data_IF_016390617481
#
_entry.id   IF_016390617481
#
_cell.length_a   1.000
_cell.length_b   1.000
_cell.length_c   1.000
_cell.angle_alpha   90.00
_cell.angle_beta   90.00
_cell.angle_gamma   90.00
#
_symmetry.space_group_name_H-M   'P 1'
#
loop_
_entity.id
_entity.type
_entity.pdbx_description
1 polymer ?
#
# COMPACT_ATOMS: atom_id res chain seq x y z
N UNK A 1 52.33 9.79 62.60
CA UNK A 1 52.57 10.74 60.97
C UNK A 1 52.21 9.03 60.60
N UNK A 2 50.93 9.55 59.46
CA UNK A 2 50.49 8.93 58.67
C UNK A 2 50.83 7.64 58.05
N UNK A 3 50.08 6.58 58.35
CA UNK A 3 49.61 5.63 57.17
C UNK A 3 49.61 6.13 55.75
N UNK A 4 49.26 5.28 54.61
CA UNK A 4 48.97 5.10 53.37
C UNK A 4 49.35 4.55 52.46
N UNK A 5 49.19 3.15 52.58
CA UNK A 5 50.02 2.53 51.65
C UNK A 5 48.05 1.78 50.83
N UNK A 6 47.96 2.42 49.36
CA UNK A 6 47.53 1.87 48.75
C UNK A 6 47.86 1.37 47.60
N UNK A 7 47.61 0.32 46.93
CA UNK A 7 47.64 -0.44 45.71
C UNK A 7 46.52 -0.63 45.04
N UNK A 8 46.59 -0.92 44.03
CA UNK A 8 45.41 -1.66 42.70
C UNK A 8 44.06 -0.94 42.57
N UNK A 9 44.19 -0.46 41.20
CA UNK A 9 43.10 0.19 40.42
C UNK A 9 42.80 -1.15 39.74
N UNK A 10 41.47 -1.98 39.91
CA UNK A 10 41.30 -3.02 39.10
C UNK A 10 40.19 -2.40 38.65
N UNK A 11 40.20 -2.48 37.52
CA UNK A 11 39.23 -1.64 36.18
C UNK A 11 38.34 -3.00 35.62
N UNK A 12 37.39 -3.35 36.32
CA UNK A 12 36.31 -4.20 36.11
C UNK A 12 35.68 -3.36 34.74
N UNK A 13 35.32 -4.02 33.66
CA UNK A 13 34.69 -3.68 32.81
C UNK A 13 32.53 -3.16 32.75
N UNK A 14 32.53 -2.41 33.41
CA UNK A 14 31.01 -1.64 33.53
C UNK A 14 29.72 -2.97 33.37
N UNK A 15 29.14 -3.57 33.84
CA UNK A 15 27.89 -4.45 33.83
C UNK A 15 27.30 -3.63 32.94
N UNK A 16 26.41 -4.06 31.46
CA UNK A 16 25.69 -3.70 30.93
C UNK A 16 24.65 -3.41 31.60
N UNK A 17 23.57 -2.39 31.55
CA UNK A 17 22.07 -2.46 32.79
C UNK A 17 21.53 -3.52 32.13
N UNK A 18 21.10 -4.72 33.45
CA UNK A 18 20.16 -5.31 33.48
C UNK A 18 19.08 -4.95 33.47
N UNK A 19 18.07 -4.78 32.84
CA UNK A 19 16.74 -5.10 32.62
C UNK A 19 15.81 -5.66 33.71
N UNK A 20 15.90 -5.24 34.83
CA UNK A 20 15.41 -5.93 35.66
C UNK A 20 13.57 -5.62 35.99
N UNK A 21 13.36 -6.31 36.32
CA UNK A 21 11.34 -6.37 36.78
C UNK A 21 11.19 -5.02 37.23
N UNK A 22 11.72 -4.29 37.91
CA UNK A 22 12.10 -2.71 38.30
C UNK A 22 11.60 -2.28 37.34
N UNK A 23 12.30 -2.39 36.37
CA UNK A 23 12.19 -1.05 35.04
C UNK A 23 10.75 -1.23 34.46
N UNK A 24 9.69 -1.82 35.58
CA UNK A 24 8.14 -1.50 34.70
C UNK A 24 7.92 -0.03 34.70
N UNK A 25 8.88 0.45 36.18
CA UNK A 25 8.53 2.12 36.44
C UNK A 25 8.75 3.06 35.47
N UNK A 26 9.89 2.46 34.38
CA UNK A 26 10.59 3.37 33.37
C UNK A 26 9.02 3.99 32.01
N UNK A 27 9.06 5.49 32.55
CA UNK A 27 7.47 6.07 30.86
C UNK A 27 7.66 5.18 29.82
N UNK A 28 9.33 5.05 29.01
CA UNK A 28 9.58 4.42 27.73
C UNK A 28 9.04 2.92 27.37
N UNK A 29 9.35 2.24 28.30
CA UNK A 29 8.64 0.49 28.47
C UNK A 29 7.43 0.47 28.32
N UNK A 30 6.79 1.45 29.55
CA UNK A 30 5.37 1.60 29.41
C UNK A 30 4.51 1.82 28.26
N UNK A 31 5.26 2.99 27.13
CA UNK A 31 4.71 3.45 26.21
C UNK A 31 4.96 2.64 24.99
N UNK A 32 6.02 1.83 25.21
CA UNK A 32 6.58 0.97 23.76
C UNK A 32 5.40 0.01 23.89
N UNK A 33 5.07 -0.88 25.22
CA UNK A 33 4.32 -2.17 25.27
C UNK A 33 3.27 -1.54 25.22
N UNK A 34 2.56 -0.29 25.07
CA UNK A 34 1.03 0.26 24.61
C UNK A 34 0.85 0.64 23.34
N UNK A 35 2.06 0.87 22.92
CA UNK A 35 2.02 0.99 21.33
C UNK A 35 2.44 -0.29 20.62
N UNK A 36 3.18 -0.89 21.00
CA UNK A 36 3.12 -2.61 20.09
C UNK A 36 2.56 -3.76 20.23
N UNK A 37 2.15 -4.11 21.44
CA UNK A 37 1.55 -5.14 21.68
C UNK A 37 -0.33 -4.53 22.48
N UNK A 38 -1.72 -5.52 22.01
CA UNK A 38 -2.72 -5.26 22.91
C UNK A 38 -2.43 -5.96 24.30
N UNK A 39 -3.54 -5.98 25.06
CA UNK A 39 -3.64 -7.47 26.33
C UNK A 39 -3.61 -8.44 25.99
N UNK A 40 -4.96 -8.71 24.98
CA UNK A 40 -4.95 -10.23 24.65
C UNK A 40 -3.74 -10.99 23.64
N UNK A 41 -3.03 -10.05 22.87
CA UNK A 41 -2.22 -10.48 22.55
C UNK A 41 -0.40 -10.96 23.40
N UNK A 42 -0.46 -9.76 24.29
CA UNK A 42 0.71 -10.59 25.73
C UNK A 42 0.13 -11.43 26.31
N UNK A 43 -1.39 -11.21 26.49
CA UNK A 43 -2.02 -12.60 27.47
C UNK A 43 -1.38 -14.05 26.49
N UNK A 44 -1.82 -13.77 25.28
CA UNK A 44 -1.35 -15.32 24.35
C UNK A 44 0.24 -15.71 24.28
N UNK A 45 1.16 -14.66 24.46
CA UNK A 45 2.85 -14.70 24.16
C UNK A 45 3.05 -15.31 25.58
N UNK A 46 2.36 -14.69 26.43
CA UNK A 46 2.72 -14.55 27.96
C UNK A 46 2.32 -17.15 28.31
N UNK A 47 1.02 -17.05 27.85
CA UNK A 47 0.66 -18.29 27.64
C UNK A 47 1.63 -19.12 27.47
N UNK A 48 2.19 -19.17 25.58
CA UNK A 48 2.64 -19.90 24.83
C UNK A 48 3.91 -19.75 24.98
N UNK A 49 4.79 -18.47 25.02
CA UNK A 49 6.28 -18.25 25.14
C UNK A 49 7.32 -17.91 26.23
N UNK A 50 6.40 -17.23 26.84
CA UNK A 50 7.39 -16.71 28.14
C UNK A 50 7.30 -17.41 28.89
N UNK A 51 5.83 -18.04 29.28
CA UNK A 51 5.53 -18.87 30.53
C UNK A 51 6.22 -20.49 30.43
N UNK A 52 7.09 -20.75 29.18
CA UNK A 52 8.40 -21.75 28.60
C UNK A 52 8.92 -21.82 28.79
N UNK A 53 9.97 -20.27 29.25
CA UNK A 53 11.18 -19.93 29.67
C UNK A 53 11.69 -19.12 30.64
N UNK A 54 12.21 -20.34 31.50
CA UNK A 54 12.73 -19.53 32.81
C UNK A 54 13.28 -18.31 33.38
N UNK A 55 14.00 -17.66 32.17
CA UNK A 55 14.72 -16.70 32.15
C UNK A 55 13.92 -15.72 32.18
N UNK A 56 12.77 -15.72 31.14
CA UNK A 56 11.95 -14.72 30.31
C UNK A 56 11.13 -14.48 31.42
N UNK A 57 10.89 -15.59 32.30
CA UNK A 57 9.58 -15.16 33.58
C UNK A 57 10.15 -14.78 34.17
N UNK A 58 11.20 -15.02 34.68
CA UNK A 58 11.44 -13.51 35.80
C UNK A 58 11.88 -12.11 35.57
N UNK A 59 12.11 -11.71 34.13
CA UNK A 59 12.01 -10.19 33.60
C UNK A 59 10.91 -9.69 33.02
N UNK A 60 9.43 -10.64 33.18
CA UNK A 60 8.32 -9.84 32.04
C UNK A 60 7.12 -9.74 33.22
N UNK A 61 6.69 -8.59 32.78
CA UNK A 61 5.44 -8.10 33.80
C UNK A 61 4.45 -8.84 33.75
N UNK A 62 3.54 -9.30 34.95
CA UNK A 62 2.28 -9.89 35.01
C UNK A 62 1.38 -9.53 34.35
N UNK A 63 0.33 -10.37 33.49
CA UNK A 63 -0.63 -10.04 32.53
C UNK A 63 -1.36 -8.99 33.19
N UNK A 64 -2.11 -9.33 34.17
CA UNK A 64 -2.63 -7.91 35.04
C UNK A 64 -2.41 -6.77 35.49
N UNK A 65 -0.85 -6.72 35.24
CA UNK A 65 -0.85 -5.13 35.64
C UNK A 65 -0.17 -4.38 33.45
N UNK A 66 0.05 -5.82 32.85
CA UNK A 66 -0.32 -5.34 31.81
C UNK A 66 -1.50 -4.21 31.01
N UNK A 67 -1.69 -5.46 31.36
CA UNK A 67 -4.05 -5.01 31.23
C UNK A 67 -3.90 -3.84 32.03
N UNK A 68 -3.62 -3.60 33.48
CA UNK A 68 -3.99 -2.27 33.63
C UNK A 68 -3.08 -1.34 33.11
N UNK A 69 -2.21 -1.26 32.43
CA UNK A 69 -1.20 -0.27 31.93
C UNK A 69 -2.12 -0.19 30.55
N UNK A 70 -2.57 -0.98 29.55
CA UNK A 70 -2.70 -0.58 28.49
C UNK A 70 -4.73 0.18 28.41
N UNK A 71 -5.31 -0.69 29.47
CA UNK A 71 -6.72 -0.83 29.60
C UNK A 71 -7.04 0.81 30.83
N UNK A 72 -6.54 2.04 30.70
CA UNK A 72 -6.84 2.75 31.18
C UNK A 72 -8.08 3.44 30.97
N UNK A 73 -9.35 3.53 31.77
CA UNK A 73 -10.57 3.74 31.27
C UNK A 73 -10.40 5.29 31.63
N UNK A 74 -11.38 5.54 30.93
CA UNK A 74 -11.11 7.25 30.25
C UNK A 74 -9.88 8.09 29.41
N UNK A 75 -8.85 7.03 29.10
CA UNK A 75 -8.06 7.95 28.03
C UNK A 75 -7.75 7.22 26.90
N UNK A 76 -7.76 8.23 26.17
CA UNK A 76 -8.23 7.86 24.30
C UNK A 76 -6.95 6.61 23.51
N UNK A 77 -7.40 5.28 23.66
CA UNK A 77 -6.57 4.57 23.17
C UNK A 77 -6.45 4.33 21.65
N UNK A 78 -6.82 5.32 21.38
CA UNK A 78 -6.63 4.86 19.69
C UNK A 78 -5.97 5.49 18.54
N UNK A 79 -4.72 6.00 18.95
CA UNK A 79 -3.41 6.23 18.59
C UNK A 79 -2.77 5.01 18.60
N UNK A 80 -2.94 4.51 20.05
CA UNK A 80 -1.96 3.13 20.11
C UNK A 80 -2.89 2.25 19.28
N UNK A 81 -4.35 2.02 19.41
CA UNK A 81 -4.74 1.05 18.40
C UNK A 81 -4.11 1.43 16.45
N UNK A 82 -4.37 2.50 16.52
CA UNK A 82 -4.15 2.56 15.42
C UNK A 82 -1.92 2.43 14.52
N UNK A 83 -1.16 2.43 15.89
CA UNK A 83 0.14 2.21 15.59
C UNK A 83 0.00 0.56 15.75
N UNK A 84 -0.81 0.12 16.68
CA UNK A 84 -1.27 -1.71 16.48
C UNK A 84 -1.84 -1.97 15.48
N UNK A 85 -2.26 -1.69 14.90
CA UNK A 85 -3.18 -2.17 13.51
C UNK A 85 -2.06 -2.36 12.37
N UNK A 86 -1.33 -1.21 12.46
CA UNK A 86 -0.15 -0.97 11.31
C UNK A 86 0.89 -1.78 11.32
N UNK A 87 1.51 -2.28 12.61
CA UNK A 87 2.64 -2.99 12.70
C UNK A 87 1.82 -4.41 12.43
N UNK A 88 0.74 -5.00 12.34
CA UNK A 88 0.12 -6.15 12.11
C UNK A 88 0.33 -6.55 10.93
N UNK A 89 -0.31 -4.85 10.07
CA UNK A 89 -0.58 -4.75 8.80
C UNK A 89 0.93 -5.36 8.13
N UNK A 90 2.03 -4.32 8.90
CA UNK A 90 3.42 -4.39 8.14
C UNK A 90 3.74 -6.20 8.45
N UNK A 91 3.74 -6.48 9.33
CA UNK A 91 3.88 -8.19 9.43
C UNK A 91 3.02 -9.01 8.70
N UNK A 92 1.86 -9.00 8.66
CA UNK A 92 0.89 -9.51 7.50
C UNK A 92 1.18 -9.39 6.61
N UNK A 93 1.67 -8.47 5.89
CA UNK A 93 2.06 -8.22 4.46
C UNK A 93 3.51 -8.56 4.29
N UNK A 94 4.28 -8.21 5.19
CA UNK A 94 5.84 -9.06 5.29
C UNK A 94 5.68 -10.77 4.97
N UNK A 95 4.78 -11.06 5.78
CA UNK A 95 4.53 -12.91 5.88
C UNK A 95 3.97 -13.20 5.07
N UNK A 96 3.02 -12.71 4.16
CA UNK A 96 2.58 -12.84 2.86
C UNK A 96 3.17 -13.00 1.64
N UNK A 97 4.33 -11.62 1.60
CA UNK A 97 5.19 -11.77 0.52
C UNK A 97 6.13 -13.15 0.20
N UNK A 98 6.57 -13.12 1.53
CA UNK A 98 7.41 -14.47 1.90
C UNK A 98 7.05 -15.48 1.47
N UNK A 99 5.59 -15.91 2.07
CA UNK A 99 5.27 -17.13 1.64
C UNK A 99 4.56 -17.38 -0.44
N UNK A 100 4.33 -16.06 -0.77
CA UNK A 100 4.17 -15.48 -2.13
C UNK A 100 5.95 -16.32 -2.61
N UNK A 101 6.54 -15.97 -2.42
CA UNK A 101 7.66 -15.69 -3.00
C UNK A 101 7.89 -17.41 -2.52
N UNK A 102 8.11 -18.31 -1.75
CA UNK A 102 8.38 -19.57 -1.77
C UNK A 102 7.10 -20.49 -2.28
N UNK A 103 5.84 -20.16 -2.93
CA UNK A 103 4.79 -20.37 -3.61
C UNK A 103 5.25 -20.34 -5.68
N UNK A 104 5.84 -19.03 -5.15
CA UNK A 104 6.59 -18.84 -6.87
C UNK A 104 7.51 -19.31 -6.97
N UNK A 105 8.52 -19.07 -6.41
CA UNK A 105 9.92 -20.55 -6.49
C UNK A 105 9.32 -22.13 -6.72
N UNK A 106 8.02 -22.24 -6.18
CA UNK A 106 7.61 -24.05 -6.36
C UNK A 106 7.14 -24.20 -7.50
N UNK A 107 6.61 -23.29 -8.19
CA UNK A 107 5.19 -23.51 -8.85
C UNK A 107 5.80 -22.85 -10.60
N UNK A 108 6.41 -21.98 -10.39
CA UNK A 108 6.67 -21.03 -11.66
C UNK A 108 7.70 -20.96 -11.98
N UNK A 109 8.99 -21.91 -11.52
CA UNK A 109 10.22 -22.35 -11.67
C UNK A 109 11.06 -21.06 -12.14
N UNK A 110 10.83 -19.78 -11.32
CA UNK A 110 12.02 -18.98 -11.29
C UNK A 110 12.63 -18.55 -10.95
N UNK A 111 14.24 -19.04 -11.57
CA UNK A 111 14.91 -19.97 -11.49
C UNK A 111 15.55 -19.15 -10.42
N UNK A 112 16.43 -20.06 -9.28
CA UNK A 112 17.28 -19.55 -8.48
C UNK A 112 18.70 -18.91 -8.76
N UNK A 113 18.39 -17.83 -8.40
CA UNK A 113 19.51 -16.77 -8.90
C UNK A 113 19.47 -16.30 -7.64
N UNK A 114 20.61 -16.85 -6.42
CA UNK A 114 20.97 -15.99 -5.05
C UNK A 114 21.13 -15.13 -5.01
N UNK A 115 19.90 -14.67 -4.50
CA UNK A 115 19.72 -12.79 -4.35
C UNK A 115 20.90 -12.41 -3.54
N UNK A 116 21.57 -11.59 -4.12
CA UNK A 116 22.81 -10.38 -3.36
C UNK A 116 21.56 -10.29 -2.46
N UNK A 117 22.62 -10.21 -1.39
CA UNK A 117 21.87 -9.45 0.36
C UNK A 117 22.06 -8.16 -0.27
N UNK A 118 20.78 -7.98 -0.48
CA UNK A 118 20.57 -6.40 -0.56
C UNK A 118 20.22 -5.73 0.95
N UNK A 119 20.18 -4.82 1.34
CA UNK A 119 20.06 -3.97 2.58
C UNK A 119 18.44 -3.95 2.80
N UNK A 120 18.09 -4.06 3.74
CA UNK A 120 16.84 -4.44 4.53
C UNK A 120 15.95 -3.20 3.70
N UNK A 121 16.77 -1.87 3.83
CA UNK A 121 15.58 -0.36 3.19
C UNK A 121 15.81 -0.78 1.35
N UNK A 122 16.33 -1.82 0.84
CA UNK A 122 16.45 -1.71 -0.80
C UNK A 122 15.40 -2.88 -0.91
N UNK A 123 15.04 -3.89 -0.14
CA UNK A 123 14.44 -4.61 -0.56
C UNK A 123 12.82 -4.11 -0.86
N UNK A 124 12.45 -4.65 -2.02
CA UNK A 124 10.89 -4.05 -2.70
C UNK A 124 9.80 -4.41 -1.51
N UNK A 125 9.75 -5.87 -1.18
CA UNK A 125 9.29 -6.75 -0.40
C UNK A 125 8.94 -5.92 0.93
N UNK A 126 10.01 -5.01 1.37
CA UNK A 126 9.81 -4.62 2.98
C UNK A 126 9.67 -2.76 2.64
N UNK A 127 9.79 -2.31 1.31
CA UNK A 127 9.11 -1.48 0.98
C UNK A 127 7.72 -1.14 1.20
N UNK A 128 7.19 -2.33 0.27
CA UNK A 128 5.58 -2.71 -0.03
C UNK A 128 5.07 -2.83 1.05
N UNK A 129 5.35 -3.34 2.38
CA UNK A 129 4.90 -3.92 3.35
C UNK A 129 5.32 -2.60 4.42
N UNK A 130 6.30 -1.60 4.26
CA UNK A 130 6.59 -0.65 5.34
C UNK A 130 5.17 0.22 4.38
N UNK A 131 5.11 0.89 3.16
CA UNK A 131 4.21 1.34 2.54
C UNK A 131 2.74 1.31 2.86
N UNK A 132 2.16 0.29 2.53
CA UNK A 132 0.35 -0.14 2.96
C UNK A 132 0.60 0.05 4.58
N UNK A 133 1.34 -0.47 5.44
CA UNK A 133 1.42 0.14 7.06
C UNK A 133 1.47 1.32 7.62
N UNK A 134 2.17 2.40 6.72
CA UNK A 134 2.00 3.55 6.56
C UNK A 134 0.99 4.69 6.30
N UNK A 135 0.37 4.26 4.87
CA UNK A 135 -1.21 3.84 4.27
C UNK A 135 -1.81 4.40 5.28
N UNK A 136 -2.15 3.01 6.24
CA UNK A 136 -3.22 2.57 6.85
C UNK A 136 -3.09 3.51 8.32
N UNK A 137 -1.76 3.62 8.64
CA UNK A 137 -1.09 4.22 9.99
C UNK A 137 -2.12 5.97 9.50
N UNK A 138 -1.33 6.56 8.65
CA UNK A 138 -1.47 8.25 8.24
C UNK A 138 -3.34 8.24 8.00
N UNK A 139 -3.57 7.16 7.28
CA UNK A 139 -5.04 7.11 6.90
C UNK A 139 -6.39 7.57 8.55
N UNK A 140 -5.79 6.24 9.63
CA UNK A 140 -6.45 6.49 10.85
C UNK A 140 -6.03 8.04 11.47
N UNK A 141 -5.18 8.55 11.22
CA UNK A 141 -4.60 9.43 12.40
C UNK A 141 -5.26 10.91 11.56
N UNK A 142 -5.04 10.59 10.40
CA UNK A 142 -5.51 12.27 9.68
C UNK A 142 -7.02 11.88 9.66
N UNK A 143 -8.02 11.12 9.30
CA UNK A 143 -9.44 11.04 9.42
C UNK A 143 -9.82 10.98 10.72
N UNK A 144 -8.88 11.04 11.65
CA UNK A 144 -9.08 11.25 13.46
C UNK A 144 -9.19 12.83 13.49
N UNK A 145 -8.52 13.27 12.92
CA UNK A 145 -7.72 14.09 13.19
C UNK A 145 -8.40 15.31 11.98
N UNK A 146 -8.92 15.30 11.08
CA UNK A 146 -9.88 16.11 10.31
C UNK A 146 -11.75 16.22 10.85
N UNK A 147 -11.53 14.53 11.64
CA UNK A 147 -13.03 14.65 11.78
C UNK A 147 -13.26 15.32 13.42
N UNK A 148 -11.99 15.26 14.10
CA UNK A 148 -12.05 16.48 15.68
C UNK A 148 -11.51 17.42 14.84
N UNK A 149 -10.88 18.33 14.38
CA UNK A 149 -10.79 19.64 13.18
C UNK A 149 -12.56 20.07 12.82
N UNK A 150 -13.52 18.89 12.10
CA UNK A 150 -14.58 19.37 11.91
C UNK A 150 -15.23 19.90 13.01
N UNK A 151 -15.19 18.74 14.33
CA UNK A 151 -16.14 18.87 15.84
C UNK A 151 -16.00 20.56 16.09
N UNK A 152 -14.47 20.81 16.41
CA UNK A 152 -13.81 22.14 16.92
C UNK A 152 -14.28 23.24 16.00
N UNK A 153 -14.09 23.10 14.97
CA UNK A 153 -14.98 23.90 13.85
C UNK A 153 -16.20 24.57 14.03
N UNK A 154 -16.88 23.64 14.77
CA UNK A 154 -18.37 23.83 14.26
C UNK A 154 -19.32 24.28 15.94
N UNK A 155 -18.12 24.29 16.88
CA UNK A 155 -18.26 25.18 17.88
C UNK A 155 -18.44 26.49 17.64
N UNK A 156 -19.35 26.85 18.77
CA UNK A 156 -19.65 28.73 18.74
C UNK A 156 -18.44 29.11 18.88
N UNK A 157 -17.29 29.12 19.90
CA UNK A 157 -16.22 29.74 20.00
C UNK A 157 -15.45 29.74 18.79
N UNK A 158 -15.77 28.89 17.71
CA UNK A 158 -15.07 29.02 16.43
C UNK A 158 -15.78 29.87 15.53
N UNK A 159 -16.66 30.86 16.12
CA UNK A 159 -17.41 31.56 14.69
C UNK A 159 -16.06 32.64 14.58
N UNK A 160 -15.50 33.38 15.03
CA UNK A 160 -14.43 34.40 15.16
C UNK A 160 -13.52 33.82 13.27
N UNK A 161 -12.80 32.50 13.72
CA UNK A 161 -12.15 31.79 12.37
C UNK A 161 -12.89 31.24 11.62
N UNK A 162 -14.45 30.92 11.74
CA UNK A 162 -15.12 31.14 10.27
C UNK A 162 -15.86 31.85 9.44
N UNK A 163 -15.80 33.37 10.26
CA UNK A 163 -15.77 35.05 9.58
C UNK A 163 -14.38 35.09 8.57
N UNK A 164 -13.17 34.69 9.08
CA UNK A 164 -12.83 35.81 8.99
C UNK A 164 -12.04 35.19 7.91
N UNK A 165 -11.94 33.78 7.74
CA UNK A 165 -12.10 32.64 6.60
C UNK A 165 -12.61 31.76 5.82
N UNK A 166 -14.09 32.38 4.98
CA UNK A 166 -15.00 31.33 4.89
C UNK A 166 -14.69 30.22 3.46
N UNK A 167 -14.31 30.60 3.24
CA UNK A 167 -13.69 29.50 2.15
C UNK A 167 -13.36 28.33 2.80
N UNK A 168 -12.16 28.24 3.17
CA UNK A 168 -11.28 27.64 4.02
C UNK A 168 -12.47 26.66 5.08
N UNK A 169 -12.97 27.42 5.85
CA UNK A 169 -14.30 26.95 6.76
C UNK A 169 -15.37 26.14 6.00
N UNK A 170 -15.76 26.26 4.91
CA UNK A 170 -16.76 25.76 4.17
C UNK A 170 -16.26 24.51 3.50
N UNK A 171 -15.11 24.85 3.44
CA UNK A 171 -14.13 23.25 2.45
C UNK A 171 -14.06 22.09 3.87
N UNK A 172 -13.45 22.79 5.15
CA UNK A 172 -13.15 21.90 6.22
C UNK A 172 -14.30 21.16 7.26
N UNK A 173 -15.69 22.02 6.97
CA UNK A 173 -16.66 21.50 7.82
C UNK A 173 -17.50 20.47 6.50
N UNK A 174 -17.68 20.85 5.53
CA UNK A 174 -17.93 19.61 4.55
C UNK A 174 -17.75 18.21 5.36
N UNK A 175 -18.85 17.45 4.84
CA UNK A 175 -19.03 16.20 5.37
C UNK A 175 -18.26 15.43 4.61
N UNK A 176 -17.62 15.47 3.63
CA UNK A 176 -16.50 14.81 3.16
C UNK A 176 -14.77 15.50 3.32
N UNK A 177 -15.26 16.14 4.07
CA UNK A 177 -13.64 16.61 4.40
C UNK A 177 -12.98 15.70 5.20
N UNK A 178 -13.25 15.09 5.78
CA UNK A 178 -12.45 13.82 6.70
C UNK A 178 -12.17 13.05 5.82
N UNK A 179 -12.90 12.14 4.71
CA UNK A 179 -12.70 11.16 3.88
C UNK A 179 -11.59 12.07 3.06
N UNK A 180 -11.78 12.74 2.41
CA UNK A 180 -10.73 13.28 1.51
C UNK A 180 -9.22 13.63 2.22
N UNK A 181 -9.52 14.64 3.51
CA UNK A 181 -8.11 14.75 4.10
C UNK A 181 -7.35 12.95 4.37
N UNK A 182 -8.37 12.59 4.86
CA UNK A 182 -7.43 10.65 4.90
C UNK A 182 -7.37 10.21 3.57
N UNK A 183 -7.04 10.33 2.53
CA UNK A 183 -7.26 10.17 1.13
C UNK A 183 -5.72 10.48 0.77
N UNK A 184 -5.31 11.16 1.27
CA UNK A 184 -3.99 12.09 1.27
C UNK A 184 -2.88 11.13 1.75
N UNK A 185 -2.98 10.21 2.77
CA UNK A 185 -2.50 9.10 3.07
C UNK A 185 -1.64 7.87 2.19
N UNK A 186 -2.92 7.99 0.83
CA UNK A 186 -2.02 7.08 -0.67
C UNK A 186 -0.57 7.87 -0.99
N UNK A 187 -0.14 9.08 -0.53
CA UNK A 187 0.76 9.55 -1.21
C UNK A 187 2.02 8.41 -0.59
N UNK A 188 1.53 7.89 0.77
CA UNK A 188 2.57 6.99 1.12
C UNK A 188 2.62 5.59 0.42
N UNK A 189 2.23 5.32 -0.86
CA UNK A 189 2.54 4.46 -1.33
C UNK A 189 3.45 4.94 -2.81
N UNK A 190 4.01 6.73 -2.47
CA UNK A 190 5.27 6.72 -3.17
C UNK A 190 6.35 5.95 -2.67
N UNK A 191 6.42 5.52 -1.62
CA UNK A 191 7.44 4.98 -0.83
C UNK A 191 7.79 3.58 -1.44
N UNK A 192 6.94 3.40 -2.14
CA UNK A 192 7.19 1.91 -2.82
C UNK A 192 8.12 2.55 -4.16
N UNK A 193 9.22 1.72 -4.60
CA UNK A 193 9.84 1.99 -6.14
C UNK A 193 9.00 1.89 -7.08
N UNK A 194 9.36 2.69 -7.99
CA UNK A 194 8.60 2.75 -9.42
C UNK A 194 8.36 1.51 -10.09
N UNK A 195 8.33 0.33 -9.53
CA UNK A 195 7.76 -0.84 -10.08
C UNK A 195 6.44 -0.75 -10.64
N UNK A 196 5.92 -1.67 -11.71
CA UNK A 196 5.02 -1.58 -12.02
C UNK A 196 3.63 -2.07 -11.20
N UNK A 197 3.54 -2.52 -10.04
CA UNK A 197 3.21 -2.46 -9.02
C UNK A 197 1.93 -1.39 -8.97
N UNK A 198 3.00 -0.49 -8.22
CA UNK A 198 2.45 0.76 -7.90
C UNK A 198 2.06 1.35 -8.58
N UNK A 199 1.73 1.19 -9.90
CA UNK A 199 1.22 2.01 -11.48
C UNK A 199 -0.25 1.02 -11.15
N UNK A 200 0.33 -0.14 -11.35
CA UNK A 200 -1.28 -1.19 -11.24
C UNK A 200 -2.12 -0.67 -9.97
N UNK A 201 -1.53 -0.73 -8.81
CA UNK A 201 -2.27 -0.28 -7.82
C UNK A 201 -3.13 1.01 -7.55
N UNK A 202 -2.11 2.32 -8.41
CA UNK A 202 -2.78 3.69 -8.47
C UNK A 202 -4.07 3.63 -9.68
N UNK A 203 -3.88 3.09 -11.05
CA UNK A 203 -4.79 2.76 -11.74
C UNK A 203 -6.14 2.24 -11.31
N UNK A 204 -5.81 0.91 -10.43
CA UNK A 204 -7.07 0.18 -10.14
C UNK A 204 -7.61 0.94 -9.33
N UNK A 205 -7.26 1.71 -8.24
CA UNK A 205 -8.00 2.48 -6.98
C UNK A 205 -8.75 3.69 -7.98
N UNK A 206 -7.41 4.30 -8.50
CA UNK A 206 -8.47 5.17 -9.49
C UNK A 206 -9.87 4.65 -10.34
N UNK A 207 -9.31 3.73 -11.22
CA UNK A 207 -10.77 3.16 -11.70
C UNK A 207 -11.97 2.59 -10.78
N UNK A 208 -11.68 2.18 -9.94
CA UNK A 208 -12.46 1.83 -8.47
C UNK A 208 -13.28 3.00 -7.95
N UNK A 209 -12.54 4.14 -7.91
CA UNK A 209 -12.91 5.70 -7.07
C UNK A 209 -13.90 6.29 -8.72
N UNK A 210 -13.24 6.07 -9.57
CA UNK A 210 -14.29 6.77 -10.73
C UNK A 210 -15.71 5.64 -11.04
N UNK A 211 -15.51 4.29 -11.00
CA UNK A 211 -16.83 3.81 -10.41
C UNK A 211 -17.60 3.95 -9.87
N UNK A 212 -17.49 4.38 -8.27
CA UNK A 212 -18.23 4.68 -7.34
C UNK A 212 -18.33 5.97 -7.33
N UNK A 213 -17.77 7.21 -7.74
CA UNK A 213 -18.16 8.32 -8.06
C UNK A 213 -19.35 8.35 -9.33
N UNK A 214 -19.07 7.46 -10.37
CA UNK A 214 -20.11 7.46 -11.48
C UNK A 214 -21.46 6.64 -10.67
N UNK A 215 -21.25 5.70 -9.85
CA UNK A 215 -22.29 5.22 -9.08
C UNK A 215 -23.10 6.12 -8.42
N UNK A 216 -22.63 6.88 -7.38
CA UNK A 216 -22.99 8.31 -6.57
C UNK A 216 -23.81 9.22 -7.41
N UNK A 217 -23.22 9.92 -8.50
CA UNK A 217 -23.73 10.67 -9.20
C UNK A 217 -24.75 9.92 -10.01
N UNK A 218 -25.30 9.13 -10.37
CA UNK A 218 -26.39 8.13 -11.13
C UNK A 218 -27.35 7.98 -9.84
N UNK A 219 -26.91 8.14 -8.68
CA UNK A 219 -27.97 7.74 -7.53
C UNK A 219 -28.48 8.87 -7.07
N UNK A 220 -28.13 10.04 -7.04
CA UNK A 220 -28.08 11.59 -6.69
C UNK A 220 -28.68 12.11 -7.96
N UNK A 221 -28.47 10.86 -9.69
CA UNK A 221 -29.78 11.45 -10.66
C UNK A 221 -29.04 12.53 -10.94
N UNK A 222 -27.39 12.82 -10.99
CA UNK A 222 -26.64 14.52 -11.19
C UNK A 222 -26.04 13.94 -12.79
N UNK A 223 -26.11 12.59 -13.25
CA UNK A 223 -25.74 12.23 -14.92
C UNK A 223 -27.43 11.96 -15.26
N UNK A 224 -28.18 11.38 -15.13
CA UNK A 224 -29.22 11.29 -15.62
C UNK A 224 -30.81 11.03 -14.51
N UNK A 225 -31.19 11.97 -14.70
CA UNK A 225 -33.12 11.72 -14.54
C UNK A 225 -33.44 10.71 -13.93
N UNK A 226 -33.52 10.06 -12.92
CA UNK A 226 -34.90 8.86 -12.71
C UNK A 226 -35.55 7.99 -13.79
N UNK A 227 -34.20 7.25 -14.76
CA UNK A 227 -35.09 6.71 -15.62
C UNK A 227 -34.67 7.16 -17.10
N UNK A 228 -33.59 8.15 -17.75
CA UNK A 228 -33.72 8.52 -18.80
C UNK A 228 -32.43 8.22 -19.24
N UNK A 229 -32.03 6.75 -18.51
CA UNK A 229 -30.23 6.20 -19.01
C UNK A 229 -30.37 5.66 -19.74
N UNK A 230 -29.74 5.92 -21.08
CA UNK A 230 -29.99 5.31 -22.60
C UNK A 230 -30.10 3.73 -22.38
N UNK A 231 -30.75 3.32 -23.12
CA UNK A 231 -30.60 1.70 -23.16
C UNK A 231 -29.41 0.96 -23.60
N UNK A 232 -28.77 2.02 -24.43
CA UNK A 232 -27.43 1.52 -25.10
C UNK A 232 -26.28 2.17 -23.91
N UNK A 233 -26.52 3.27 -23.05
CA UNK A 233 -25.24 3.00 -22.31
C UNK A 233 -25.59 1.98 -21.09
N UNK A 234 -24.23 1.08 -20.53
CA UNK A 234 -23.83 0.51 -19.83
C UNK A 234 -22.13 0.09 -19.91
N UNK A 235 -22.24 -0.86 -18.84
CA UNK A 235 -20.79 -1.81 -18.69
C UNK A 235 -20.48 -2.54 -19.80
N UNK A 236 -21.52 -2.93 -20.41
CA UNK A 236 -20.91 -3.47 -21.87
C UNK A 236 -20.47 -2.42 -22.57
N UNK A 237 -20.57 -1.12 -23.00
CA UNK A 237 -19.67 -0.32 -23.67
C UNK A 237 -18.63 0.00 -23.51
N UNK A 238 -17.97 -0.79 -22.38
CA UNK A 238 -16.36 -0.30 -21.78
C UNK A 238 -15.69 -1.37 -22.88
N UNK A 239 -16.29 -2.70 -23.22
CA UNK A 239 -15.42 -3.46 -23.57
C UNK A 239 -15.27 -3.42 -25.23
N UNK A 240 -15.92 -3.02 -26.14
CA UNK A 240 -16.00 -2.22 -27.30
C UNK A 240 -15.01 -1.15 -27.32
N UNK A 241 -15.06 -0.04 -26.10
CA UNK A 241 -14.05 0.54 -26.21
C UNK A 241 -12.60 0.83 -25.89
N UNK A 242 -12.55 0.03 -24.85
CA UNK A 242 -11.23 -0.64 -24.34
C UNK A 242 -10.52 -1.48 -25.46
N UNK A 243 -11.30 -2.52 -26.22
CA UNK A 243 -10.76 -3.24 -27.42
C UNK A 243 -10.18 -2.05 -28.22
N UNK A 244 -11.14 -0.80 -28.90
CA UNK A 244 -11.15 0.20 -29.71
C UNK A 244 -9.72 0.65 -29.33
N UNK A 245 -9.53 1.30 -28.34
CA UNK A 245 -8.28 1.74 -27.40
C UNK A 245 -7.00 0.30 -27.77
N UNK A 246 -7.27 -0.27 -27.10
CA UNK A 246 -6.28 -1.46 -27.81
C UNK A 246 -5.38 -1.94 -29.06
N UNK A 247 -7.01 -1.65 -30.11
CA UNK A 247 -6.70 -1.58 -31.22
C UNK A 247 -5.85 -0.65 -31.61
N UNK A 248 -5.82 0.20 -31.60
CA UNK A 248 -5.16 1.82 -31.64
C UNK A 248 -4.15 1.50 -32.00
N UNK A 249 -3.78 1.80 -29.89
CA UNK A 249 -2.06 1.22 -29.43
C UNK A 249 -1.57 0.38 -30.45
N UNK A 250 -2.49 -0.89 -30.37
CA UNK A 250 -1.18 -2.24 -32.05
C UNK A 250 -1.15 -1.38 -32.57
N UNK A 251 -1.72 -0.55 -33.74
CA UNK A 251 -1.25 -0.17 -34.98
C UNK A 251 -0.94 1.16 -34.99
N UNK A 252 -0.79 2.47 -34.00
CA UNK A 252 -0.43 3.63 -34.25
C UNK A 252 0.86 3.56 -33.77
N UNK A 253 0.75 3.22 -31.92
CA UNK A 253 1.35 3.51 -31.12
C UNK A 253 2.18 2.26 -30.50
N UNK A 254 2.75 1.54 -31.16
CA UNK A 254 3.34 0.05 -30.76
C UNK A 254 4.03 0.19 -29.37
N UNK A 255 4.54 1.11 -29.20
CA UNK A 255 5.74 1.41 -27.98
C UNK A 255 4.76 0.96 -26.67
N UNK A 256 3.38 1.54 -26.55
CA UNK A 256 2.62 1.31 -24.98
C UNK A 256 1.83 -0.05 -25.37
N UNK A 257 1.94 -0.49 -26.56
CA UNK A 257 1.35 -2.38 -26.62
C UNK A 257 1.85 -3.26 -26.32
N UNK A 258 1.87 -4.36 -25.09
CA UNK A 258 1.90 -5.31 -24.53
C UNK A 258 2.42 -6.27 -25.52
N UNK A 259 3.55 -5.95 -25.59
CA UNK A 259 4.49 -7.46 -27.17
C UNK A 259 3.83 -8.69 -26.61
N UNK A 260 3.40 -9.23 -25.60
CA UNK A 260 3.24 -10.63 -25.07
C UNK A 260 1.33 -10.92 -25.85
N UNK A 261 1.42 -9.88 -25.48
CA UNK A 261 -0.45 -9.75 -26.30
C UNK A 261 -0.46 -9.79 -27.48
N UNK A 262 0.56 -8.82 -28.56
CA UNK A 262 0.58 -8.94 -29.79
C UNK A 262 1.17 -10.07 -30.55
N UNK A 263 2.04 -10.60 -29.62
CA UNK A 263 3.02 -11.64 -30.09
C UNK A 263 1.55 -12.89 -30.24
N UNK A 264 0.65 -12.57 -29.26
CA UNK A 264 -0.41 -13.37 -29.05
C UNK A 264 -1.47 -13.41 -30.06
N UNK A 265 -1.90 -12.59 -30.25
CA UNK A 265 -2.79 -11.93 -31.35
C UNK A 265 -2.27 -12.43 -32.85
N UNK A 266 -1.00 -12.11 -32.94
CA UNK A 266 -0.45 -12.22 -34.56
C UNK A 266 -0.20 -13.71 -34.38
N UNK A 267 -0.24 -14.74 -33.69
CA UNK A 267 0.03 -16.27 -33.64
C UNK A 267 -1.14 -16.62 -33.96
N UNK A 268 -2.35 -16.39 -33.48
CA UNK A 268 -3.79 -16.64 -33.94
C UNK A 268 -4.48 -16.00 -34.85
N UNK A 269 -3.63 -15.10 -36.28
CA UNK A 269 -4.47 -14.51 -37.17
C UNK A 269 -3.93 -14.62 -38.10
N UNK A 270 -3.31 -15.78 -38.64
CA UNK A 270 -2.48 -16.09 -39.98
C UNK A 270 -3.11 -15.74 -40.76
N UNK A 271 -4.67 -16.02 -41.10
CA UNK A 271 -5.47 -15.63 -42.26
C UNK A 271 -5.71 -13.96 -42.43
N UNK A 272 -5.06 -13.03 -41.81
CA UNK A 272 -4.89 -11.68 -42.00
C UNK A 272 -3.16 -11.35 -42.21
N UNK A 273 -2.55 -12.07 -41.38
CA UNK A 273 -1.10 -12.04 -41.45
C UNK A 273 -0.35 -12.68 -42.23
N UNK A 274 -0.03 -12.55 -43.15
CA UNK A 274 0.35 -13.57 -44.19
C UNK A 274 1.76 -14.23 -44.00
N UNK A 275 2.09 -15.28 -43.73
CA UNK A 275 3.20 -15.72 -43.52
C UNK A 275 3.80 -15.84 -45.30
N UNK A 276 5.28 -15.97 -45.09
CA UNK A 276 5.88 -16.54 -46.23
C UNK A 276 5.80 -17.26 -47.11
N UNK A 277 5.33 -16.97 -48.10
CA UNK A 277 4.70 -17.73 -49.60
C UNK A 277 6.01 -18.91 -49.42
N UNK A 278 6.01 -20.04 -49.50
CA UNK A 278 6.41 -21.53 -49.73
C UNK A 278 7.50 -21.47 -51.15
N UNK A 279 6.84 -20.68 -52.52
CA UNK A 279 7.52 -20.41 -53.33
C UNK A 279 8.40 -19.10 -53.57
N UNK A 280 8.51 -18.34 -52.30
CA UNK A 280 8.81 -17.03 -52.39
C UNK A 280 10.16 -17.19 -52.51
N UNK A 281 11.06 -16.30 -53.25
CA UNK A 281 12.13 -16.72 -53.35
C UNK A 281 13.12 -16.37 -51.89
N UNK A 282 14.11 -16.97 -51.51
CA UNK A 282 14.80 -17.02 -50.59
C UNK A 282 16.04 -15.62 -50.51
N UNK A 283 16.14 -15.19 -51.13
CA UNK A 283 16.80 -14.03 -51.63
C UNK A 283 16.12 -12.40 -51.55
N UNK A 284 14.93 -12.80 -51.21
CA UNK A 284 14.49 -11.08 -51.32
C UNK A 284 13.45 -11.34 -50.05
N UNK A 285 13.60 -10.09 -49.46
CA UNK A 285 12.70 -9.78 -48.03
C UNK A 285 11.51 -10.04 -47.80
N UNK A 286 10.62 -10.38 -47.04
CA UNK A 286 9.44 -10.81 -46.79
C UNK A 286 9.07 -9.52 -45.82
N UNK A 287 7.93 -9.08 -45.60
CA UNK A 287 7.62 -8.51 -44.01
C UNK A 287 7.17 -8.97 -42.52
N UNK A 288 7.79 -8.59 -41.81
CA UNK A 288 7.56 -9.56 -40.48
C UNK A 288 5.96 -8.91 -40.53
N UNK A 289 5.47 -9.57 -39.35
CA UNK A 289 4.17 -9.75 -39.12
C UNK A 289 4.02 -8.51 -38.37
N UNK A 290 4.63 -7.77 -37.62
CA UNK A 290 5.22 -6.76 -36.84
C UNK A 290 5.09 -5.54 -38.06
N UNK A 291 5.75 -5.91 -38.96
CA UNK A 291 5.82 -4.49 -40.22
C UNK A 291 4.85 -4.56 -41.01
N UNK A 292 3.77 -5.59 -41.31
CA UNK A 292 2.45 -5.32 -41.69
C UNK A 292 1.68 -4.90 -40.87
N UNK A 293 1.76 -5.24 -39.77
CA UNK A 293 0.48 -3.97 -38.95
C UNK A 293 0.92 -2.63 -39.34
N UNK A 294 2.70 -1.96 -39.00
CA UNK A 294 3.37 -0.81 -39.29
C UNK A 294 2.97 -0.21 -40.20
N UNK A 295 2.83 -0.87 -41.35
CA UNK A 295 2.34 -0.79 -42.97
C UNK A 295 1.01 0.15 -42.57
N UNK A 296 0.45 -0.81 -42.22
CA UNK A 296 -1.65 0.18 -41.64
C UNK A 296 -1.54 1.34 -41.28
N UNK A 297 -0.31 1.66 -40.30
CA UNK A 297 -0.62 2.72 -39.76
C UNK A 297 -0.06 3.83 -40.72
N UNK A 298 0.93 3.32 -41.38
CA UNK A 298 1.41 4.33 -42.33
C UNK A 298 0.58 4.66 -43.72
N UNK A 299 -0.09 3.77 -44.35
CA UNK A 299 -1.85 3.59 -45.08
C UNK A 299 -2.44 4.81 -44.46
N UNK A 300 -3.02 4.53 -43.13
CA UNK A 300 -3.74 5.26 -42.71
C UNK A 300 -3.04 7.13 -42.53
N UNK A 301 -1.68 7.10 -42.48
CA UNK A 301 -1.12 8.19 -41.95
C UNK A 301 -1.34 9.00 -43.61
N UNK A 302 -0.63 7.87 -44.40
CA UNK A 302 -0.99 8.80 -46.06
C UNK A 302 -2.31 8.82 -46.70
N UNK A 303 -3.66 8.95 -45.64
CA UNK A 303 -4.88 9.05 -45.57
C UNK A 303 -5.50 8.10 -47.00
N UNK A 304 -4.74 6.91 -47.41
CA UNK A 304 -5.21 5.77 -48.84
C UNK A 304 -5.95 5.87 -48.29
N UNK A 305 -7.17 5.95 -49.49
CA UNK A 305 -8.48 5.45 -49.73
C UNK A 305 -8.96 3.92 -49.27
#
# INVERSE_FOLDING_TARGET
MSSSTDPNSNSNPKPTPRISAKSTADPILRNAIRYTISAKEYETLHRYILSRSKVLKRNTPSVSRVEKLVERPGRDDYNAAAVRASLRVFVATSAALKVWGLISERFLGTGNGRSKKVPLWRNPNFRLSLSLSTILLLHRILFRFFTRLRAHLLTPEARPFRQRNKRTSKTLTSSLAPAVGASLAGFALAINPADQLRVTISIYALSRAAEFAYNLAEEEGWLWTKGQKPWWWGSWLLFPFTSGQLLHAFVFDRDCFPKAYGDFILKYSPQYVQSRPEDYPSNLPWPSPYAQVDSLAEMARLKYP
#
